data_IF_320349417710
#
_entry.id   IF_320349417710
#
_cell.length_a   1.000
_cell.length_b   1.000
_cell.length_c   1.000
_cell.angle_alpha   90.00
_cell.angle_beta   90.00
_cell.angle_gamma   90.00
#
_symmetry.space_group_name_H-M   'P 1'
#
loop_
_entity.id
_entity.type
_entity.pdbx_description
1 polymer ?
#
# COMPACT_ATOMS: atom_id res chain seq x y z
N UNK A 1 -6.55 36.33 3.34
CA UNK A 1 -5.55 35.18 2.89
C UNK A 1 -5.47 33.88 1.99
N UNK A 2 -4.62 33.65 1.57
CA UNK A 2 -4.50 32.42 0.17
C UNK A 2 -3.48 31.35 1.09
N UNK A 3 -3.79 29.80 0.35
CA UNK A 3 -2.86 28.80 0.75
C UNK A 3 -1.90 29.37 -0.38
N UNK A 4 -0.80 28.26 0.07
CA UNK A 4 0.32 27.83 -0.64
C UNK A 4 -0.14 27.12 -2.06
N UNK A 5 0.67 26.95 -2.81
CA UNK A 5 0.39 25.61 -3.92
C UNK A 5 0.69 24.47 -3.23
N UNK A 6 0.03 23.32 -3.23
CA UNK A 6 0.46 22.09 -3.10
C UNK A 6 1.72 21.69 -4.13
N UNK A 7 2.75 20.74 -3.46
CA UNK A 7 3.26 19.98 -4.39
C UNK A 7 2.65 18.71 -5.10
N UNK A 8 2.95 18.53 -6.22
CA UNK A 8 2.83 17.14 -7.09
C UNK A 8 3.45 15.92 -6.01
N UNK A 9 2.48 15.06 -6.21
CA UNK A 9 2.48 13.47 -5.25
C UNK A 9 2.70 12.75 -6.17
N UNK A 10 4.48 11.87 -5.85
CA UNK A 10 4.28 10.96 -6.36
C UNK A 10 3.64 9.67 -6.51
N UNK A 11 3.30 9.01 -8.30
CA UNK A 11 2.57 8.16 -8.01
C UNK A 11 1.07 8.26 -8.13
N UNK A 12 1.08 9.60 -8.43
CA UNK A 12 -0.61 10.53 -7.87
C UNK A 12 -0.81 11.54 -8.48
N UNK A 13 -1.89 12.24 -8.62
CA UNK A 13 -2.54 13.59 -8.94
C UNK A 13 -3.34 14.51 -7.70
N UNK A 14 -3.03 15.65 -7.29
CA UNK A 14 -3.95 16.18 -7.18
C UNK A 14 -5.06 17.03 -8.36
N UNK A 15 -6.17 17.43 -7.28
CA UNK A 15 -6.99 17.89 -8.26
C UNK A 15 -8.37 18.89 -7.45
N UNK A 16 -8.90 19.82 -8.09
CA UNK A 16 -8.19 20.39 -9.31
C UNK A 16 -6.72 20.92 -9.66
N UNK A 17 -5.92 20.96 -10.76
CA UNK A 17 -4.84 21.51 -11.15
C UNK A 17 -4.19 22.76 -10.34
N UNK A 18 -5.49 23.45 -10.24
CA UNK A 18 -5.34 24.88 -9.59
C UNK A 18 -4.56 24.56 -8.67
N UNK A 19 -4.65 23.34 -7.68
CA UNK A 19 -4.01 23.99 -6.28
C UNK A 19 -2.38 23.29 -6.34
N UNK A 20 -2.10 22.95 -7.37
CA UNK A 20 -0.86 22.29 -7.65
C UNK A 20 -0.27 23.87 -8.56
N UNK A 21 -0.88 24.49 -9.22
CA UNK A 21 -0.49 25.64 -9.87
C UNK A 21 -0.50 27.13 -9.65
N UNK A 22 -1.49 27.23 -8.44
CA UNK A 22 -1.71 28.40 -8.02
C UNK A 22 -1.78 28.18 -6.35
N UNK A 23 -1.89 29.65 -6.07
CA UNK A 23 -2.20 29.53 -4.61
C UNK A 23 -3.80 29.43 -4.50
N UNK A 24 -4.57 29.08 -3.52
CA UNK A 24 -5.48 28.29 -3.42
C UNK A 24 -6.53 29.46 -2.62
N UNK A 25 -8.11 29.82 -2.75
CA UNK A 25 -8.40 30.92 -1.77
C UNK A 25 -9.35 29.79 -0.34
N UNK A 26 -9.81 30.88 0.18
CA UNK A 26 -10.22 30.02 1.30
C UNK A 26 -11.18 28.95 1.65
N UNK A 27 -11.46 27.50 2.02
CA UNK A 27 -12.81 27.02 1.32
C UNK A 27 -12.39 26.04 0.60
N UNK A 28 -11.01 26.45 -0.63
CA UNK A 28 -10.98 25.43 -1.73
C UNK A 28 -10.44 24.35 -0.82
N UNK A 29 -11.09 22.65 -1.59
CA UNK A 29 -10.76 21.89 -1.16
C UNK A 29 -9.85 21.66 -2.62
N UNK A 30 -8.77 20.23 -2.14
CA UNK A 30 -8.20 19.59 -2.97
C UNK A 30 -7.91 18.29 -2.73
N UNK A 31 -7.85 17.28 -3.74
CA UNK A 31 -7.96 16.24 -3.90
C UNK A 31 -7.14 15.58 -3.96
N UNK A 32 -6.06 14.26 -3.29
CA UNK A 32 -5.27 13.54 -3.79
C UNK A 32 -6.29 11.96 -4.75
N UNK A 33 -5.41 11.90 -5.19
CA UNK A 33 -5.57 10.51 -6.11
C UNK A 33 -4.06 10.05 -6.61
N UNK A 34 -4.40 8.67 -6.17
CA UNK A 34 -3.38 7.93 -6.74
C UNK A 34 -3.55 7.13 -7.68
N UNK A 35 -2.35 6.66 -8.29
CA UNK A 35 -2.58 5.85 -9.95
C UNK A 35 -3.18 4.68 -9.49
N UNK A 36 -3.46 3.44 -10.61
CA UNK A 36 -3.44 2.71 -10.51
C UNK A 36 -2.35 1.66 -10.21
N UNK A 37 -2.62 0.46 -8.82
CA UNK A 37 -1.99 0.12 -7.80
C UNK A 37 -1.03 0.94 -7.13
N UNK A 38 -1.38 1.82 -6.70
CA UNK A 38 -1.19 2.65 -5.56
C UNK A 38 -2.56 2.96 -4.91
N UNK A 39 -2.62 3.05 -3.07
CA UNK A 39 -3.32 3.37 -2.49
C UNK A 39 -2.93 4.89 -1.97
N UNK A 40 -3.40 5.74 -1.18
CA UNK A 40 -3.66 6.88 -0.19
C UNK A 40 -3.17 6.43 0.64
N UNK A 41 -2.12 6.99 1.57
CA UNK A 41 -1.52 7.13 2.93
C UNK A 41 -1.92 8.32 3.55
N UNK A 42 -2.47 8.87 4.88
CA UNK A 42 -3.17 9.75 4.72
C UNK A 42 -4.41 10.36 4.52
N UNK A 43 -4.72 11.56 4.93
CA UNK A 43 -5.72 12.56 4.57
C UNK A 43 -5.66 12.65 2.91
N UNK A 44 -6.68 12.36 1.86
CA UNK A 44 -6.45 12.43 0.84
C UNK A 44 -7.51 14.51 0.43
N UNK A 45 -7.71 14.91 1.64
CA UNK A 45 -8.42 16.17 1.05
C UNK A 45 -7.81 16.87 1.98
N UNK A 46 -7.25 18.14 1.50
CA UNK A 46 -7.08 19.47 1.76
C UNK A 46 -7.77 20.38 1.72
N UNK A 47 -8.21 21.10 2.91
CA UNK A 47 -8.62 22.59 2.49
C UNK A 47 -8.19 23.80 2.98
N UNK A 48 -8.51 24.55 2.42
CA UNK A 48 -7.17 25.80 2.79
C UNK A 48 -8.05 26.98 3.77
N UNK A 49 -7.82 26.83 4.79
CA UNK A 49 -7.98 27.32 6.13
C UNK A 49 -8.25 29.43 5.92
N UNK A 50 -8.74 29.53 6.46
CA UNK A 50 -8.48 31.36 7.19
C UNK A 50 -7.26 31.56 7.29
N UNK A 51 -7.06 31.01 8.15
CA UNK A 51 -5.38 30.88 8.61
C UNK A 51 -4.31 31.05 7.41
N UNK A 52 -4.44 30.49 6.11
CA UNK A 52 -3.76 30.87 5.07
C UNK A 52 -2.56 29.52 5.22
N UNK A 53 -3.27 27.94 6.10
CA UNK A 53 -2.73 26.88 6.17
C UNK A 53 -3.90 25.96 5.33
N UNK A 54 -2.92 24.85 5.14
CA UNK A 54 -3.92 24.00 4.57
C UNK A 54 -4.66 22.29 6.30
N UNK A 55 -5.50 22.63 5.52
CA UNK A 55 -6.09 21.78 6.83
C UNK A 55 -6.49 20.17 6.02
N UNK A 56 -6.20 19.30 6.83
CA UNK A 56 -5.44 18.99 8.38
C UNK A 56 -4.20 19.14 8.18
N UNK A 57 -3.78 19.68 8.91
CA UNK A 57 -2.25 20.34 9.03
C UNK A 57 -0.99 18.99 9.76
N UNK A 58 -1.48 17.84 9.38
CA UNK A 58 -0.94 16.56 9.52
C UNK A 58 -0.17 16.14 8.38
N UNK A 59 1.08 15.24 8.36
CA UNK A 59 1.77 15.10 7.59
C UNK A 59 1.28 14.98 5.73
N UNK A 60 1.85 15.24 5.31
CA UNK A 60 1.21 15.34 3.37
C UNK A 60 1.03 13.59 2.97
N UNK A 61 0.13 13.64 2.34
CA UNK A 61 -0.78 12.28 1.95
C UNK A 61 0.31 11.86 0.74
N UNK A 62 0.47 10.73 1.07
CA UNK A 62 1.58 10.30 -0.47
C UNK A 62 0.69 8.43 -0.67
N UNK A 63 1.41 8.32 -1.72
CA UNK A 63 0.87 7.08 -2.64
C UNK A 63 1.66 6.19 -2.57
N UNK A 64 1.15 4.86 -1.95
CA UNK A 64 2.05 3.67 -1.32
C UNK A 64 1.77 2.32 -2.76
N UNK A 65 2.38 1.98 -2.97
CA UNK A 65 1.91 0.63 -4.07
C UNK A 65 1.67 -0.59 -3.21
N UNK A 66 -0.01 -0.56 -3.64
CA UNK A 66 -0.86 -1.46 -3.44
C UNK A 66 -0.31 -2.74 -4.00
N UNK A 67 0.79 -3.49 -2.59
CA UNK A 67 1.26 -4.51 -3.16
C UNK A 67 0.40 -5.60 -2.15
N UNK A 68 -0.37 -6.38 -3.13
CA UNK A 68 -0.95 -7.31 -2.07
C UNK A 68 0.38 -7.72 -0.52
N UNK A 69 -0.58 -7.83 0.72
CA UNK A 69 -0.15 -8.39 1.70
C UNK A 69 0.65 -9.77 1.91
N UNK A 70 2.20 -10.23 1.54
CA UNK A 70 2.51 -11.28 1.79
C UNK A 70 1.87 -12.45 2.50
N UNK A 71 1.06 -13.13 2.03
CA UNK A 71 0.52 -14.22 3.03
C UNK A 71 1.57 -15.49 2.88
N UNK A 72 1.41 -16.65 3.82
CA UNK A 72 1.51 -18.13 3.91
C UNK A 72 0.30 -18.64 4.87
N UNK A 73 -0.20 -19.68 3.90
CA UNK A 73 -0.71 -20.40 4.71
C UNK A 73 -0.16 -21.76 4.82
N UNK A 74 0.19 -22.60 5.71
CA UNK A 74 0.97 -23.36 6.33
C UNK A 74 -0.45 -24.90 6.02
N UNK A 75 0.14 -25.89 5.50
CA UNK A 75 -0.88 -26.88 5.26
C UNK A 75 -0.74 -27.40 6.77
N UNK A 76 -1.87 -28.78 6.96
CA UNK A 76 -1.60 -29.26 7.93
C UNK A 76 -0.65 -30.55 7.96
N UNK A 77 -0.21 -30.53 9.01
CA UNK A 77 1.15 -31.50 9.84
C UNK A 77 0.37 -32.85 9.18
N UNK A 78 1.96 -33.41 8.94
CA UNK A 78 1.86 -34.69 8.34
C UNK A 78 2.31 -35.64 9.22
N UNK A 79 1.70 -36.53 9.85
CA UNK A 79 1.49 -37.33 10.53
C UNK A 79 1.60 -38.86 9.68
N UNK A 80 2.63 -39.72 10.48
CA UNK A 80 2.64 -41.37 9.38
C UNK A 80 3.45 -41.96 11.05
N UNK A 81 2.91 -42.84 11.01
CA UNK A 81 2.81 -44.53 11.21
C UNK A 81 4.09 -45.28 11.02
N UNK A 82 4.87 -45.50 11.21
CA UNK A 82 6.28 -46.28 11.29
C UNK A 82 5.87 -47.87 11.19
N UNK A 83 6.17 -48.78 9.99
CA UNK A 83 6.09 -49.55 10.07
C UNK A 83 6.57 -50.62 10.95
N UNK A 84 6.27 -52.13 11.64
CA UNK A 84 7.01 -52.84 12.71
C UNK A 84 8.62 -53.02 11.85
N UNK A 85 9.50 -52.80 13.14
CA UNK A 85 11.25 -53.04 12.73
C UNK A 85 11.53 -51.60 12.00
N UNK A 86 10.99 -50.55 11.61
CA UNK A 86 11.09 -49.24 10.87
C UNK A 86 11.62 -48.42 11.92
N UNK A 87 12.41 -47.75 11.81
CA UNK A 87 13.48 -46.43 12.49
C UNK A 87 13.36 -45.19 11.67
N UNK A 88 12.30 -44.83 10.63
CA UNK A 88 12.87 -43.82 9.70
C UNK A 88 11.39 -43.86 9.20
N UNK A 89 10.54 -42.82 8.43
CA UNK A 89 9.88 -42.44 7.52
C UNK A 89 9.99 -41.20 6.55
N UNK A 90 9.68 -41.57 5.28
CA UNK A 90 10.22 -40.45 4.56
C UNK A 90 8.24 -39.41 4.17
N UNK A 91 8.37 -38.37 4.58
CA UNK A 91 7.08 -37.89 4.38
C UNK A 91 7.71 -36.80 3.45
N UNK A 92 5.71 -36.45 2.42
CA UNK A 92 5.93 -35.37 1.77
C UNK A 92 5.49 -33.95 1.90
N UNK A 93 5.73 -33.25 2.44
CA UNK A 93 4.99 -31.99 2.67
C UNK A 93 4.56 -31.51 1.21
N UNK A 94 3.25 -30.91 1.49
CA UNK A 94 2.07 -30.40 0.78
C UNK A 94 2.75 -28.66 1.05
N UNK A 95 2.87 -28.28 -0.67
CA UNK A 95 3.00 -26.82 -0.79
C UNK A 95 2.22 -26.05 0.05
N UNK A 96 2.97 -25.03 0.88
CA UNK A 96 1.69 -23.86 1.32
C UNK A 96 1.32 -22.98 0.40
N UNK A 97 0.18 -22.31 0.57
CA UNK A 97 -0.56 -21.50 0.10
C UNK A 97 0.22 -20.09 0.24
N UNK A 98 0.45 -19.55 -0.90
CA UNK A 98 0.83 -18.27 -0.67
C UNK A 98 0.93 -17.69 -2.12
N UNK A 99 0.95 -16.30 -2.32
CA UNK A 99 0.73 -15.20 -2.98
C UNK A 99 2.16 -14.49 -3.58
N UNK A 100 2.89 -15.03 -3.41
CA UNK A 100 4.83 -14.75 -3.27
C UNK A 100 5.39 -15.96 -4.14
N UNK A 101 6.04 -15.97 -4.83
CA UNK A 101 6.68 -16.36 -5.82
C UNK A 101 7.82 -17.08 -4.89
N UNK A 102 7.61 -17.84 -3.84
CA UNK A 102 8.83 -18.00 -3.18
C UNK A 102 9.51 -19.53 -3.83
N UNK A 103 9.39 -20.29 -4.69
CA UNK A 103 9.57 -21.21 -5.50
C UNK A 103 9.83 -21.11 -6.11
N UNK A 104 10.26 -20.21 -7.36
CA UNK A 104 10.36 -20.19 -8.69
C UNK A 104 12.22 -20.14 -8.56
N UNK A 105 13.23 -20.82 -8.61
CA UNK A 105 14.38 -20.37 -8.57
C UNK A 105 14.24 -19.39 -9.81
N UNK A 106 15.13 -18.21 -9.88
CA UNK A 106 15.62 -17.51 -11.21
C UNK A 106 16.14 -18.32 -12.12
N UNK A 107 15.16 -18.71 -13.08
CA UNK A 107 15.89 -19.35 -14.25
C UNK A 107 16.52 -18.77 -14.68
N UNK A 108 17.93 -18.50 -14.62
CA UNK A 108 19.39 -18.13 -14.98
C UNK A 108 19.24 -18.54 -16.38
#
# INVERSE_FOLDING_TARGET
>A
MKCAMLVDVDHGRVSPKRCTSRTSSVGQHCYLSCSPGYRVVGNPVRTCQTSGLWSPETTSPYCEKDSLKPFIQCPSDVQVDLAPHMSSAYVRLPQPKANVDWFSSPSG
#
